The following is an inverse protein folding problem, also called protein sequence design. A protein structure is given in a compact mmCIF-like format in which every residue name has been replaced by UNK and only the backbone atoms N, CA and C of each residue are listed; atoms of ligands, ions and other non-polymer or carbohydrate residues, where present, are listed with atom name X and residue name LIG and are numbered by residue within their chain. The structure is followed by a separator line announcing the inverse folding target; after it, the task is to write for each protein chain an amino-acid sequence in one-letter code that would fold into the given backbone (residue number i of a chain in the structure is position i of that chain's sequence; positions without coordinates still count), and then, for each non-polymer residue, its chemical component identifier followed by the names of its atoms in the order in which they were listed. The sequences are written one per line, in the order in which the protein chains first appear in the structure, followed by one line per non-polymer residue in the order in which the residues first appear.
data_IF_757671573517
#
_entry.id   IF_757671573517
#
_cell.length_a   1.000
_cell.length_b   1.000
_cell.length_c   1.000
_cell.angle_alpha   90.00
_cell.angle_beta   90.00
_cell.angle_gamma   90.00
#
_symmetry.space_group_name_H-M   'P 1'
#
loop_
_entity.id
_entity.type
_entity.pdbx_description
1 polymer ?
#
# COMPACT_ATOMS: atom_id res chain seq x y z
N UNK A 1 -13.54 30.39 1.10
CA UNK A 1 -13.00 28.75 0.31
C UNK A 1 -11.72 28.54 0.82
N UNK A 2 -11.51 27.45 2.02
CA UNK A 2 -10.63 27.66 2.48
C UNK A 2 -9.70 26.04 1.70
N UNK A 3 -8.21 26.53 1.43
CA UNK A 3 -7.77 25.57 0.86
C UNK A 3 -7.94 24.07 1.48
N UNK A 4 -7.74 22.66 0.87
CA UNK A 4 -7.34 21.99 1.45
C UNK A 4 -6.14 21.40 1.70
N UNK A 5 -5.68 21.79 2.17
CA UNK A 5 -4.22 21.78 2.80
C UNK A 5 -3.93 20.42 3.61
N UNK A 6 -3.71 19.67 2.86
CA UNK A 6 -2.81 18.14 3.15
C UNK A 6 -3.92 17.42 4.20
N UNK A 7 -4.03 16.45 4.25
CA UNK A 7 -4.49 15.09 4.79
C UNK A 7 -5.07 15.61 5.79
N UNK A 8 -5.98 15.58 5.82
CA UNK A 8 -6.93 15.60 7.02
C UNK A 8 -7.47 14.03 7.50
N UNK A 9 -6.55 13.32 8.51
CA UNK A 9 -7.04 12.19 8.61
C UNK A 9 -8.47 12.08 9.67
N UNK A 10 -9.77 11.51 9.03
CA UNK A 10 -10.92 11.63 9.38
C UNK A 10 -10.58 10.79 10.79
N UNK A 11 -10.14 9.33 10.55
CA UNK A 11 -9.57 8.32 11.78
C UNK A 11 -8.07 8.36 11.99
N UNK A 12 -7.73 8.19 13.16
CA UNK A 12 -6.01 8.14 13.54
C UNK A 12 -6.23 6.61 14.16
N UNK A 13 -5.64 5.32 14.29
CA UNK A 13 -5.77 4.68 14.82
C UNK A 13 -4.47 3.91 15.06
N UNK A 14 -4.01 3.89 16.47
CA UNK A 14 -3.04 3.18 16.56
C UNK A 14 -2.61 1.66 16.81
N UNK A 15 -2.09 0.61 17.10
CA UNK A 15 -1.91 -0.76 17.42
C UNK A 15 -0.96 -0.97 18.15
N UNK A 16 -1.29 -1.81 19.31
CA UNK A 16 -0.09 -2.19 20.32
C UNK A 16 -0.17 -3.61 20.54
N UNK A 17 0.90 -4.33 20.64
CA UNK A 17 1.02 -5.82 21.02
C UNK A 17 0.40 -5.87 22.51
N UNK A 18 0.11 -4.86 23.44
CA UNK A 18 0.00 -5.42 24.75
C UNK A 18 -0.95 -4.29 25.21
N UNK A 19 -1.71 -5.19 25.92
CA UNK A 19 -2.94 -4.12 26.95
C UNK A 19 -2.26 -3.11 27.96
N UNK A 20 -2.64 -2.39 28.11
CA UNK A 20 -2.58 -1.33 29.78
C UNK A 20 -3.74 -0.54 30.12
N UNK A 21 -3.95 -0.56 31.28
CA UNK A 21 -4.60 -0.04 32.21
C UNK A 21 -5.02 1.66 31.88
N UNK A 22 -4.28 2.15 31.51
CA UNK A 22 -4.32 4.08 31.20
C UNK A 22 -4.11 3.95 29.87
N UNK A 23 -4.55 3.13 28.88
CA UNK A 23 -4.86 3.07 26.92
C UNK A 23 -5.90 4.73 26.79
N UNK A 24 -5.08 5.37 25.98
CA UNK A 24 -6.21 6.28 25.39
C UNK A 24 -7.00 5.75 24.41
N UNK A 25 -8.32 6.44 23.84
CA UNK A 25 -9.28 5.93 22.92
C UNK A 25 -8.73 5.83 22.00
N UNK A 26 -9.02 4.73 20.78
CA UNK A 26 -8.56 4.79 19.59
C UNK A 26 -7.09 3.97 19.51
N UNK A 27 -6.62 3.25 20.51
CA UNK A 27 -5.24 2.24 20.25
C UNK A 27 -6.73 1.04 20.29
N UNK A 28 -6.20 0.13 19.29
CA UNK A 28 -5.86 -1.61 18.68
C UNK A 28 -5.09 -2.49 19.65
N UNK A 29 -5.61 -3.27 20.41
CA UNK A 29 -4.54 -4.18 21.24
C UNK A 29 -4.83 -5.34 20.19
N UNK A 30 -3.28 -5.59 19.00
CA UNK A 30 -3.38 -6.59 18.06
C UNK A 30 -2.22 -6.61 17.85
N UNK A 31 -1.65 -7.90 17.47
CA UNK A 31 -0.20 -8.45 17.01
C UNK A 31 -0.06 -7.53 15.60
N UNK A 32 1.01 -7.18 15.16
CA UNK A 32 1.24 -6.43 13.76
C UNK A 32 0.93 -7.46 12.67
N UNK A 33 1.37 -8.82 12.67
CA UNK A 33 1.08 -9.71 11.55
C UNK A 33 -0.05 -10.27 11.84
N UNK A 34 -1.24 -9.52 12.19
CA UNK A 34 -2.60 -9.88 12.24
C UNK A 34 -3.60 -8.73 12.75
N UNK A 35 -3.72 -8.14 11.92
CA UNK A 35 -4.54 -6.50 11.81
C UNK A 35 -5.96 -6.87 12.17
N UNK A 36 -6.62 -6.32 13.22
CA UNK A 36 -8.02 -6.48 13.11
C UNK A 36 -9.00 -5.95 12.89
N UNK A 37 -9.03 -5.52 11.17
CA UNK A 37 -9.23 -4.50 10.00
C UNK A 37 -9.91 -5.62 8.71
N UNK A 38 -10.95 -4.82 8.20
CA UNK A 38 -11.04 -5.24 6.88
C UNK A 38 -10.20 -5.33 6.16
N UNK A 39 -10.32 -6.04 5.02
CA UNK A 39 -9.80 -5.47 3.87
C UNK A 39 -9.73 -4.52 3.06
N UNK A 40 -9.00 -3.59 2.79
CA UNK A 40 -9.04 -2.54 2.00
C UNK A 40 -9.33 -1.04 2.37
N UNK A 41 -9.75 -1.30 3.92
CA UNK A 41 -10.10 -0.31 4.78
C UNK A 41 -9.68 0.98 5.17
N UNK A 42 -8.06 0.80 4.62
CA UNK A 42 -7.17 1.86 5.09
C UNK A 42 -6.24 2.46 4.07
N UNK A 43 -6.17 3.82 3.84
CA UNK A 43 -5.89 4.63 2.95
C UNK A 43 -4.54 5.19 3.48
N UNK A 44 -3.90 4.98 4.47
CA UNK A 44 -2.54 4.78 4.63
C UNK A 44 -2.60 3.94 5.87
N UNK A 45 -1.00 3.29 5.66
CA UNK A 45 -0.57 2.61 7.06
C UNK A 45 0.93 3.03 7.35
N UNK A 46 1.06 3.11 8.60
CA UNK A 46 2.43 3.79 9.01
C UNK A 46 3.02 2.88 9.98
N UNK A 47 4.47 2.20 9.20
CA UNK A 47 4.95 0.96 10.41
C UNK A 47 6.35 1.89 10.76
N UNK A 48 6.50 2.10 11.49
CA UNK A 48 7.10 2.52 12.72
C UNK A 48 8.01 2.25 13.34
N UNK A 49 9.29 1.19 12.62
CA UNK A 49 10.30 0.03 13.42
C UNK A 49 9.43 -1.18 13.28
N UNK A 50 8.35 -1.82 13.10
CA UNK A 50 7.25 -2.47 13.12
C UNK A 50 8.03 -3.67 12.89
N UNK A 51 8.58 -3.83 11.64
CA UNK A 51 8.76 -4.56 10.51
C UNK A 51 10.48 -5.26 11.00
N UNK A 52 10.84 -4.49 11.85
CA UNK A 52 12.64 -4.54 12.14
C UNK A 52 12.15 -5.37 13.73
N UNK A 53 11.22 -5.26 14.62
CA UNK A 53 10.97 -6.01 15.84
C UNK A 53 9.63 -7.35 15.68
N UNK A 54 8.78 -7.19 14.60
CA UNK A 54 8.02 -8.49 14.46
C UNK A 54 8.92 -9.72 13.92
N UNK A 55 8.49 -10.79 14.62
CA UNK A 55 9.12 -12.47 14.36
C UNK A 55 8.99 -12.40 12.90
N UNK A 56 8.16 -12.03 12.36
CA UNK A 56 7.78 -12.52 10.91
C UNK A 56 7.48 -10.46 10.03
N UNK A 57 8.62 -10.21 9.12
CA UNK A 57 8.72 -9.03 8.74
C UNK A 57 7.25 -9.40 7.36
N UNK A 58 7.79 -10.02 6.83
CA UNK A 58 6.93 -10.60 5.43
C UNK A 58 5.21 -10.69 6.08
N UNK A 59 4.73 -11.15 6.85
CA UNK A 59 3.64 -11.67 6.92
C UNK A 59 2.71 -9.96 7.64
N UNK A 60 3.81 -9.26 8.39
CA UNK A 60 3.40 -7.57 8.89
C UNK A 60 3.28 -6.88 7.64
N UNK A 61 4.04 -7.02 6.41
CA UNK A 61 3.98 -6.44 5.31
C UNK A 61 2.75 -6.98 4.04
N UNK A 62 2.47 -8.11 4.40
CA UNK A 62 1.05 -8.85 3.56
C UNK A 62 -0.17 -8.52 4.28
N UNK A 63 -0.06 -8.28 5.70
CA UNK A 63 -1.24 -7.86 6.91
C UNK A 63 -1.25 -6.37 6.66
N UNK A 64 -0.57 -5.10 6.12
CA UNK A 64 -0.65 -4.06 5.93
C UNK A 64 -1.09 -4.11 4.46
N UNK A 65 -1.10 -5.17 3.66
CA UNK A 65 -0.67 -4.76 2.05
C UNK A 65 -2.92 -5.44 2.23
N UNK A 66 -3.08 -5.79 2.52
CA UNK A 66 -4.76 -6.62 3.11
C UNK A 66 -5.40 -5.10 3.25
N UNK A 67 -4.83 -4.78 4.54
CA UNK A 67 -5.83 -3.84 5.06
C UNK A 67 -5.90 -2.60 4.48
N UNK A 68 -4.78 -2.46 3.67
CA UNK A 68 -4.48 -1.57 2.90
C UNK A 68 -5.57 -1.39 1.54
N UNK A 69 -6.17 -0.33 1.39
CA UNK A 69 -7.06 -0.04 -0.36
C UNK A 69 -6.14 -0.14 -1.25
N UNK A 70 -6.74 -0.53 -2.42
CA UNK A 70 -6.53 0.06 -4.16
C UNK A 70 -5.76 1.65 -4.35
N UNK A 71 -4.75 1.91 -4.48
CA UNK A 71 -3.94 3.42 -4.80
C UNK A 71 -3.80 3.64 -3.20
N UNK A 72 -3.98 3.13 -1.96
CA UNK A 72 -3.58 3.68 -0.21
C UNK A 72 -1.78 3.41 -0.51
N UNK A 73 -1.45 4.36 0.49
CA UNK A 73 -0.20 4.33 0.48
C UNK A 73 0.40 3.96 2.09
N UNK A 74 1.98 3.16 2.19
CA UNK A 74 2.38 2.61 2.86
C UNK A 74 3.94 3.71 3.20
N UNK A 75 4.03 4.23 4.51
CA UNK A 75 5.13 4.96 4.99
C UNK A 75 5.81 4.21 6.19
N UNK A 76 6.79 3.18 5.29
CA UNK A 76 8.22 2.43 6.34
C UNK A 76 8.63 3.04 6.55
N UNK A 77 9.43 2.92 8.63
CA UNK A 77 10.47 3.56 8.76
C UNK A 77 11.65 2.15 9.70
N UNK A 78 12.98 2.20 9.32
CA UNK A 78 13.17 0.79 9.72
C UNK A 78 14.56 1.09 10.14
N UNK A 79 15.39 0.48 10.58
CA UNK A 79 16.72 0.56 10.78
C UNK A 79 17.76 -0.36 9.82
N UNK A 80 18.76 0.83 9.13
CA UNK A 80 19.59 0.27 8.15
C UNK A 80 20.86 -0.32 9.18
N UNK A 81 21.05 -1.92 8.58
CA UNK A 81 22.16 -2.25 8.88
C UNK A 81 23.50 -1.87 8.84
N UNK A 82 23.53 -1.06 7.33
CA UNK A 82 24.58 -0.47 7.27
C UNK A 82 25.61 0.92 7.77
N UNK A 83 24.63 1.18 8.58
CA UNK A 83 24.86 2.59 9.85
C UNK A 83 25.96 1.97 10.66
N UNK A 84 26.56 3.50 11.07
CA UNK A 84 27.71 2.96 12.05
C UNK A 84 27.07 2.28 13.27
N UNK A 85 26.36 2.88 13.56
CA UNK A 85 25.13 2.04 14.48
C UNK A 85 24.92 0.51 14.40
N UNK A 86 24.35 -0.04 13.16
CA UNK A 86 24.48 -1.28 13.00
C UNK A 86 25.59 -1.91 12.61
N UNK A 87 26.83 -1.12 12.59
CA UNK A 87 28.03 -2.05 12.84
C UNK A 87 28.30 -1.67 14.31
N UNK A 88 28.34 -0.95 15.59
CA UNK A 88 28.04 -0.70 16.68
C UNK A 88 27.53 -2.19 17.25
N UNK A 89 26.08 -2.47 16.67
CA UNK A 89 25.46 -4.09 17.16
C UNK A 89 26.23 -4.87 17.02
N UNK A 90 27.37 -5.26 15.43
CA UNK A 90 27.89 -6.18 15.11
C UNK A 90 28.46 -6.59 16.09
N UNK A 91 28.84 -5.52 16.51
CA UNK A 91 30.16 -5.34 17.66
C UNK A 91 29.89 -5.63 19.75
N UNK A 92 28.38 -5.28 19.40
CA UNK A 92 27.79 -5.19 20.67
C UNK A 92 26.95 -6.78 21.18
N UNK A 93 27.03 -7.23 22.19
CA UNK A 93 26.89 -8.79 22.70
C UNK A 93 25.37 -8.60 23.50
N UNK A 94 25.23 -7.28 23.79
CA UNK A 94 23.86 -7.05 24.53
C UNK A 94 22.87 -6.88 23.32
N UNK A 95 21.66 -8.06 23.70
CA UNK A 95 20.09 -8.22 23.03
C UNK A 95 19.40 -6.91 23.81
N UNK A 96 19.54 -6.18 24.57
CA UNK A 96 18.58 -5.47 25.20
C UNK A 96 18.71 -4.16 24.59
N UNK A 97 17.55 -3.35 23.98
CA UNK A 97 17.12 -2.60 23.75
C UNK A 97 17.02 -2.56 21.90
N UNK A 98 16.94 -1.25 21.12
CA UNK A 98 17.02 -1.30 19.68
C UNK A 98 18.09 -2.15 18.64
N UNK A 99 18.69 -2.98 20.11
CA UNK A 99 19.48 -4.17 19.50
C UNK A 99 18.78 -5.42 19.16
N UNK A 100 17.85 -5.82 19.94
CA UNK A 100 17.05 -6.90 19.48
C UNK A 100 16.40 -7.44 18.18
N UNK A 101 16.26 -6.04 17.55
CA UNK A 101 14.71 -5.96 16.38
C UNK A 101 15.90 -6.47 15.36
N UNK A 102 15.85 -7.74 14.58
CA UNK A 102 16.01 -7.67 12.63
C UNK A 102 16.47 -6.49 12.16
N UNK A 103 17.79 -5.99 12.10
CA UNK A 103 18.21 -5.26 11.02
C UNK A 103 18.14 -5.75 9.55
N UNK A 104 16.72 -5.44 8.85
CA UNK A 104 16.68 -5.61 7.61
C UNK A 104 17.10 -4.69 6.75
N UNK A 105 17.85 -4.84 5.69
CA UNK A 105 18.48 -3.84 4.35
C UNK A 105 17.20 -2.87 3.78
N UNK A 106 17.86 -1.90 3.31
CA UNK A 106 16.47 -1.05 2.63
C UNK A 106 16.10 -1.62 1.38
N UNK A 107 16.83 -2.41 0.45
CA UNK A 107 16.76 -2.89 -0.95
C UNK A 107 15.91 -4.21 -0.80
N UNK A 108 16.21 -5.07 0.41
CA UNK A 108 15.46 -6.35 0.51
C UNK A 108 14.07 -5.29 1.04
N UNK A 109 13.69 -4.68 1.76
CA UNK A 109 12.51 -3.98 2.19
C UNK A 109 11.67 -3.31 0.68
N UNK A 110 12.34 -2.87 0.18
CA UNK A 110 12.04 -2.70 -1.64
C UNK A 110 11.85 -3.43 -1.87
N UNK A 111 12.72 -4.44 -2.36
CA UNK A 111 11.89 -5.81 -3.13
C UNK A 111 10.58 -5.84 -2.77
N UNK A 112 10.41 -6.68 -1.45
CA UNK A 112 9.42 -7.24 -0.47
C UNK A 112 7.67 -5.96 -0.96
N UNK A 113 8.18 -4.92 -0.90
CA UNK A 113 6.95 -4.09 -0.99
C UNK A 113 6.62 -4.61 -2.36
N UNK A 114 7.93 -4.07 -3.68
CA UNK A 114 7.67 -4.72 -5.18
C UNK A 114 7.14 -6.07 -5.30
N UNK A 115 7.06 -7.25 -5.04
CA UNK A 115 6.80 -7.89 -4.54
C UNK A 115 5.12 -8.54 -4.27
N UNK A 116 4.59 -7.07 -3.32
CA UNK A 116 3.48 -7.14 -3.45
C UNK A 116 2.49 -5.88 -3.60
N UNK A 117 3.34 -5.63 -4.78
CA UNK A 117 2.36 -4.78 -5.75
C UNK A 117 2.49 -3.78 -5.41
N UNK A 118 3.58 -2.94 -4.65
CA UNK A 118 3.50 -1.58 -4.42
C UNK A 118 4.33 -0.54 -5.65
N UNK A 119 4.08 0.23 -5.53
CA UNK A 119 5.28 1.17 -6.39
C UNK A 119 5.80 1.84 -5.55
N UNK A 120 7.05 2.16 -5.46
CA UNK A 120 8.06 2.44 -4.62
C UNK A 120 7.67 4.10 -5.04
N UNK A 121 7.23 5.57 -4.10
CA UNK A 121 7.05 6.88 -4.75
C UNK A 121 8.31 7.73 -4.24
N UNK A 122 9.22 7.33 -2.67
CA UNK A 122 9.99 7.69 -2.43
C UNK A 122 10.66 6.92 -1.47
N UNK A 123 12.01 6.98 -1.72
CA UNK A 123 12.96 5.88 -0.76
C UNK A 123 14.43 6.83 -0.34
N UNK A 124 14.27 7.31 1.20
CA UNK A 124 15.61 7.89 1.53
C UNK A 124 16.30 7.43 2.76
N UNK A 125 17.16 7.82 3.17
CA UNK A 125 18.29 7.52 4.17
C UNK A 125 18.73 8.66 5.51
N UNK A 126 17.92 8.45 6.37
CA UNK A 126 18.12 9.78 7.41
C UNK A 126 18.66 9.45 8.72
N UNK A 127 19.18 10.42 9.54
CA UNK A 127 20.17 10.38 10.22
C UNK A 127 21.97 9.68 10.13
N UNK A 128 22.53 10.75 9.35
CA UNK A 128 23.93 10.85 9.23
C UNK A 128 24.66 11.16 10.53
N UNK A 129 24.28 10.97 11.81
CA UNK A 129 25.02 11.14 12.94
C UNK A 129 26.11 10.62 13.36
N UNK A 130 27.14 10.90 12.78
CA UNK A 130 28.46 10.39 13.69
C UNK A 130 28.68 10.49 14.48
N UNK A 131 28.31 8.80 15.79
CA UNK A 131 28.67 8.61 16.95
C UNK A 131 30.28 9.07 17.92
N UNK A 132 30.79 10.08 17.16
CA UNK A 132 31.98 10.44 18.11
C UNK A 132 31.55 11.78 19.07
N UNK A 133 31.37 11.18 20.25
CA UNK A 133 31.51 11.90 21.33
C UNK A 133 32.01 13.31 21.36
N UNK A 134 31.13 14.18 21.18
CA UNK A 134 31.37 15.59 21.64
C UNK A 134 32.36 15.46 23.47
N UNK A 135 33.41 15.24 23.21
CA UNK A 135 34.13 15.73 24.05
C UNK A 135 34.53 17.54 24.09
N UNK A 136 33.69 18.11 24.68
CA UNK A 136 33.80 19.75 24.85
C UNK A 136 35.36 20.12 24.80
N UNK A 137 35.96 20.16 23.19
CA UNK A 137 37.23 21.08 23.46
C UNK A 137 37.80 21.26 21.74
N UNK A 138 37.29 19.87 20.81
CA UNK A 138 37.41 19.72 19.45
C UNK A 138 37.15 20.60 18.70
N UNK A 139 36.85 21.83 19.17
CA UNK A 139 36.44 23.32 17.52
C UNK A 139 37.16 23.41 16.63
N UNK A 140 37.25 23.04 15.57
CA UNK A 140 37.76 24.13 14.55
C UNK A 140 38.25 23.36 13.17
N UNK A 141 38.77 21.57 12.98
CA UNK A 141 39.49 21.13 11.84
C UNK A 141 38.40 20.22 11.29
N UNK A 142 37.53 19.67 12.19
CA UNK A 142 36.70 18.24 12.10
C UNK A 142 35.58 18.77 11.20
N UNK A 143 34.43 19.62 11.23
CA UNK A 143 33.98 20.87 10.68
C UNK A 143 34.30 20.61 9.48
N UNK A 144 35.30 21.17 9.17
CA UNK A 144 35.45 21.11 7.44
C UNK A 144 35.42 19.83 6.52
N UNK A 145 35.78 18.92 7.53
CA UNK A 145 36.11 17.39 6.62
C UNK A 145 34.16 16.82 6.62
N UNK A 146 33.66 17.06 7.58
CA UNK A 146 31.84 16.93 7.96
C UNK A 146 31.50 17.43 6.24
N UNK A 147 31.71 19.01 6.35
CA UNK A 147 31.40 19.67 4.83
C UNK A 147 31.61 19.18 3.46
N UNK A 148 32.61 18.53 3.39
CA UNK A 148 33.41 18.24 2.47
C UNK A 148 32.97 16.81 2.06
N UNK A 149 32.42 15.88 3.26
CA UNK A 149 31.92 14.49 2.77
C UNK A 149 30.38 14.91 1.74
N UNK A 150 30.77 14.99 0.59
CA UNK A 150 29.53 15.08 -0.86
C UNK A 150 28.65 13.98 0.03
N UNK A 151 27.40 14.00 0.10
CA UNK A 151 26.41 13.46 0.37
C UNK A 151 25.95 12.24 -0.13
N UNK A 152 26.88 12.01 -1.34
CA UNK A 152 26.57 10.60 -1.95
C UNK A 152 27.27 9.74 -2.03
N UNK A 153 27.75 9.69 -0.72
CA UNK A 153 29.14 8.48 -1.24
C UNK A 153 29.42 7.58 0.07
N UNK A 154 28.74 7.36 1.53
CA UNK A 154 28.33 6.72 2.32
C UNK A 154 26.71 6.59 2.56
N UNK A 155 26.00 5.62 2.22
CA UNK A 155 24.53 5.18 2.93
C UNK A 155 24.62 5.36 4.22
N UNK A 156 25.10 6.39 4.89
CA UNK A 156 25.27 6.27 6.78
C UNK A 156 24.54 6.72 7.28
N UNK A 157 22.55 6.63 6.89
CA UNK A 157 21.72 6.93 7.88
C UNK A 157 21.05 6.10 8.98
N UNK A 158 21.32 6.54 10.31
CA UNK A 158 20.65 5.02 11.62
C UNK A 158 19.24 4.50 10.88
N UNK A 159 18.52 5.08 10.22
CA UNK A 159 16.74 4.12 9.83
C UNK A 159 16.91 4.95 8.10
N UNK A 160 16.12 4.49 7.78
CA UNK A 160 15.43 4.87 6.23
C UNK A 160 13.89 4.99 6.59
N UNK A 161 13.15 5.91 5.56
CA UNK A 161 11.98 5.84 5.23
C UNK A 161 11.87 4.89 3.81
N UNK A 162 11.03 4.39 4.10
CA UNK A 162 10.43 4.29 2.11
C UNK A 162 8.82 4.67 2.07
N UNK A 163 8.51 5.56 1.19
CA UNK A 163 7.05 5.83 0.45
C UNK A 163 6.78 4.71 -0.57
N UNK A 164 5.67 3.87 -0.35
CA UNK A 164 5.50 3.19 -1.45
C UNK A 164 3.86 3.63 -1.65
N UNK A 165 2.93 3.07 -2.67
CA UNK A 165 1.59 3.18 -3.07
C UNK A 165 0.83 1.44 -3.32
N UNK A 166 0.07 0.97 -2.86
CA UNK A 166 -0.49 0.73 -3.24
C UNK A 166 -1.02 0.06 -5.16
N UNK A 167 -0.58 -0.74 -5.66
CA UNK A 167 -1.11 -0.57 -7.09
C UNK A 167 -2.34 -1.63 -7.44
N UNK A 168 -3.40 -1.65 -7.38
CA UNK A 168 -4.43 -2.51 -7.82
C UNK A 168 -4.61 -2.27 -9.51
N UNK A 169 -4.51 -3.60 -10.36
CA UNK A 169 -4.45 -3.41 -11.58
C UNK A 169 -6.35 -3.48 -11.89
N UNK A 170 -6.57 -2.83 -12.77
CA UNK A 170 -8.05 -3.17 -12.86
C UNK A 170 -8.27 -4.21 -14.02
N UNK A 171 -9.00 -5.52 -13.43
CA UNK A 171 -9.67 -6.18 -14.08
C UNK A 171 -9.89 -6.19 -15.80
N UNK A 172 -9.46 -6.09 -16.18
CA UNK A 172 -9.80 -6.28 -17.80
C UNK A 172 -10.94 -6.94 -17.91
N UNK A 173 -12.22 -6.21 -18.14
CA UNK A 173 -13.56 -6.87 -18.42
C UNK A 173 -13.32 -7.18 -19.46
N UNK A 174 -12.86 -8.69 -19.36
CA UNK A 174 -12.58 -9.22 -21.22
C UNK A 174 -14.31 -9.60 -21.63
N UNK A 175 -14.60 -8.45 -22.60
CA UNK A 175 -16.12 -8.55 -23.13
C UNK A 175 -16.02 -9.90 -23.81
N UNK A 176 -17.22 -10.69 -23.12
CA UNK A 176 -17.53 -11.79 -24.64
C UNK A 176 -17.86 -11.62 -25.54
N UNK A 177 -16.79 -11.70 -26.85
CA UNK A 177 -16.75 -11.52 -27.56
C UNK A 177 -17.64 -13.07 -28.33
N UNK A 178 -18.81 -12.55 -28.11
CA UNK A 178 -19.78 -13.51 -29.19
C UNK A 178 -19.75 -13.24 -30.29
N UNK A 179 -18.82 -14.99 -30.96
CA UNK A 179 -18.48 -14.41 -32.68
C UNK A 179 -19.94 -14.63 -33.34
N UNK A 180 -20.56 -13.40 -34.12
CA UNK A 180 -21.81 -14.06 -34.83
C UNK A 180 -21.30 -15.49 -35.77
N UNK A 181 -21.58 -16.32 -35.56
CA UNK A 181 -21.26 -17.66 -36.73
C UNK A 181 -21.48 -16.75 -37.88
N UNK A 182 -20.84 -16.82 -38.65
CA UNK A 182 -21.24 -16.36 -40.49
C UNK A 182 -21.74 -17.64 -40.63
N UNK A 183 -23.11 -18.19 -40.27
CA UNK A 183 -23.54 -18.80 -41.33
C UNK A 183 -23.73 -18.73 -42.82
N UNK A 184 -22.98 -19.48 -43.67
CA UNK A 184 -22.36 -19.76 -44.61
C UNK A 184 -24.11 -20.60 -45.32
N UNK A 185 -24.37 -19.89 -45.84
CA UNK A 185 -25.30 -20.40 -46.94
C UNK A 185 -24.90 -21.03 -47.75
N UNK A 186 -25.15 -22.67 -47.82
CA UNK A 186 -24.84 -23.37 -49.20
C UNK A 186 -25.73 -22.68 -50.36
N UNK A 187 -24.99 -22.47 -51.60
CA UNK A 187 -26.17 -21.73 -52.66
C UNK A 187 -26.34 -23.01 -52.94
N UNK A 188 -27.63 -23.63 -53.43
CA UNK A 188 -28.50 -24.91 -53.44
C UNK A 188 -29.48 -25.08 -52.89
N UNK A 189 -29.37 -24.77 -51.16
CA UNK A 189 -30.41 -25.06 -49.99
C UNK A 189 -31.67 -23.78 -50.39
N UNK A 190 -32.58 -24.41 -50.91
CA UNK A 190 -34.40 -23.28 -50.92
C UNK A 190 -34.22 -23.72 -49.53
N UNK A 191 -33.89 -22.49 -48.88
CA UNK A 191 -34.28 -22.66 -46.92
C UNK A 191 -35.94 -21.85 -47.30
N UNK A 192 -36.85 -23.29 -46.85
CA UNK A 192 -38.17 -23.10 -46.36
C UNK A 192 -38.12 -21.96 -45.74
N UNK A 193 -38.57 -20.86 -46.25
CA UNK A 193 -39.28 -19.71 -45.20
C UNK A 193 -40.17 -19.89 -44.29
N UNK A 194 -40.91 -21.04 -43.54
CA UNK A 194 -42.04 -20.54 -43.15
C UNK A 194 -42.06 -19.67 -42.70
N UNK A 195 -42.58 -18.76 -43.36
CA UNK A 195 -43.60 -17.76 -43.36
C UNK A 195 -44.77 -18.26 -42.56
N UNK A 196 -44.61 -17.90 -41.23
CA UNK A 196 -46.40 -17.33 -40.63
C UNK A 196 -46.89 -16.23 -40.99
N UNK A 197 -47.55 -16.74 -42.30
CA UNK A 197 -48.60 -15.83 -42.52
C UNK A 197 -49.70 -15.50 -41.33
N UNK A 198 -49.58 -14.28 -40.62
CA UNK A 198 -50.91 -13.89 -39.85
C UNK A 198 -52.08 -13.91 -40.78
N UNK A 199 -52.63 -14.44 -41.13
CA UNK A 199 -54.21 -13.95 -41.41
C UNK A 199 -55.03 -14.18 -39.84
N UNK A 200 -55.46 -13.18 -39.87
CA UNK A 200 -56.70 -12.67 -38.90
C UNK A 200 -57.56 -11.34 -39.31
N UNK A 201 -57.76 -10.99 -40.61
CA UNK A 201 -59.26 -11.08 -40.37
C UNK A 201 -59.80 -9.96 -38.99
N UNK A 202 -60.36 -8.75 -39.62
CA UNK A 202 -61.94 -8.04 -38.39
C UNK A 202 -61.63 -6.71 -38.31
N UNK A 203 -61.96 -6.54 -38.76
CA UNK A 203 -62.98 -4.82 -38.74
C UNK A 203 -63.77 -4.65 -38.00
N UNK A 204 -63.90 -3.85 -36.67
CA UNK A 204 -64.95 -3.39 -36.34
C UNK A 204 -64.94 -2.19 -35.73
N UNK A 205 -64.82 -1.27 -36.39
CA UNK A 205 -65.28 0.11 -35.69
C UNK A 205 -66.23 0.26 -34.80
N UNK A 206 -65.48 1.01 -33.70
CA UNK A 206 -66.57 1.80 -32.64
C UNK A 206 -66.18 3.10 -32.47
N UNK A 207 -66.58 3.80 -32.99
CA UNK A 207 -67.23 5.13 -32.56
C UNK A 207 -68.46 5.32 -31.44
N UNK A 208 -68.35 6.29 -30.04
CA UNK A 208 -68.99 6.18 -29.87
C UNK A 208 -68.33 7.11 -28.38
N UNK A 209 -68.45 8.48 -28.69
CA UNK A 209 -69.39 9.74 -27.75
C UNK A 209 -69.23 9.63 -26.48
N UNK A 210 -68.76 10.90 -26.12
CA UNK A 210 -69.25 11.75 -24.89
C UNK A 210 -68.63 10.69 -23.77
N UNK A 211 -68.34 11.50 -22.30
CA UNK A 211 -68.53 12.86 -22.00
C UNK A 211 -67.63 13.38 -20.68
N UNK A 212 -67.09 13.83 -20.05
CA UNK A 212 -67.42 14.86 -18.92
C UNK A 212 -66.93 13.67 -17.66
N UNK A 213 -65.82 14.22 -16.78
CA UNK A 213 -65.44 15.06 -15.83
C UNK A 213 -63.88 15.35 -15.63
#
# INVERSE_FOLDING_TARGET
MPLASGTDFAQKIITCPAWHAHMPEGVAVCDADELPFPGDSMDLVILHHTADFSPDPHQVLRESARVLRGEGRIALVGFNPLSLWGARRLVSRHRFGPWGGRFLMRSRMEDWLRLLGFELENSGTYFCTLPLQRKHGASGRRQRLAASSRPHLLPTGAYYCILARKREYARIRTRASWRKSKVISLPGTVGVSSGCASHSSGRVDRRRTEQEQ
#
